data_IF_735780067579
#
_entry.id   IF_735780067579
#
_cell.length_a   1.000
_cell.length_b   1.000
_cell.length_c   1.000
_cell.angle_alpha   90.00
_cell.angle_beta   90.00
_cell.angle_gamma   90.00
#
_symmetry.space_group_name_H-M   'P 1'
#
loop_
_entity.id
_entity.type
_entity.pdbx_description
1 polymer ?
#
# COMPACT_ATOMS: atom_id res chain seq x y z
N UNK A 1 -1.54 19.05 20.33
CA UNK A 1 -1.90 19.79 21.80
C UNK A 1 -3.42 19.50 21.37
N UNK A 2 -4.29 19.53 20.50
CA UNK A 2 -5.10 19.82 20.65
C UNK A 2 -6.22 18.56 20.70
N UNK A 3 -5.94 17.63 20.17
CA UNK A 3 -6.23 16.23 20.34
C UNK A 3 -6.37 15.58 21.78
N UNK A 4 -5.01 16.21 22.44
CA UNK A 4 -5.16 15.71 23.44
C UNK A 4 -5.76 16.18 24.68
N UNK A 5 -5.61 18.00 24.53
CA UNK A 5 -6.92 18.85 25.30
C UNK A 5 -7.89 18.30 25.05
N UNK A 6 -8.32 17.74 23.70
CA UNK A 6 -10.05 17.16 23.46
C UNK A 6 -9.77 15.67 24.69
N UNK A 7 -9.63 15.42 24.43
CA UNK A 7 -9.53 14.04 25.30
C UNK A 7 -9.59 14.11 26.51
N UNK A 8 -8.57 15.03 27.19
CA UNK A 8 -9.10 15.66 28.46
C UNK A 8 -10.25 16.02 28.82
N UNK A 9 -10.41 17.35 28.30
CA UNK A 9 -11.98 18.08 28.36
C UNK A 9 -13.02 16.56 28.21
N UNK A 10 -13.31 15.95 27.29
CA UNK A 10 -13.77 14.28 27.19
C UNK A 10 -14.01 13.96 27.87
N UNK A 11 -12.78 13.57 29.02
CA UNK A 11 -12.45 12.50 29.96
C UNK A 11 -13.28 12.92 31.10
N UNK A 12 -12.97 14.68 31.64
CA UNK A 12 -13.97 15.63 32.64
C UNK A 12 -15.36 15.69 32.35
N UNK A 13 -16.07 15.60 31.36
CA UNK A 13 -17.43 15.29 31.42
C UNK A 13 -18.00 14.04 30.72
N UNK A 14 -17.44 13.00 30.38
CA UNK A 14 -17.47 11.88 30.34
C UNK A 14 -18.53 11.34 31.07
N UNK A 15 -19.40 11.03 30.86
CA UNK A 15 -20.40 9.52 31.87
C UNK A 15 -19.77 8.46 31.83
N UNK A 16 -19.85 7.17 33.02
CA UNK A 16 -18.97 6.46 32.88
C UNK A 16 -19.10 5.39 31.66
N UNK A 17 -20.32 5.19 30.87
CA UNK A 17 -21.11 4.53 30.11
C UNK A 17 -20.26 4.69 28.52
N UNK A 18 -20.28 6.16 28.20
CA UNK A 18 -19.23 6.95 26.96
C UNK A 18 -18.27 6.41 27.71
N UNK A 19 -17.20 6.55 28.37
CA UNK A 19 -15.76 6.36 28.88
C UNK A 19 -15.70 5.15 28.43
N UNK A 20 -16.71 4.15 29.05
CA UNK A 20 -16.79 2.72 28.66
C UNK A 20 -16.39 1.99 27.18
N UNK A 21 -17.28 3.08 26.35
CA UNK A 21 -17.41 2.91 24.86
C UNK A 21 -16.49 3.48 24.17
N UNK A 22 -15.61 4.44 24.61
CA UNK A 22 -14.76 5.38 24.86
C UNK A 22 -13.76 4.25 23.99
N UNK A 23 -13.32 3.38 25.27
CA UNK A 23 -12.40 2.72 25.81
C UNK A 23 -12.28 1.25 25.22
N UNK A 24 -13.66 1.12 24.23
CA UNK A 24 -13.85 -0.36 22.83
C UNK A 24 -13.25 0.28 21.67
N UNK A 25 -13.99 1.60 21.63
CA UNK A 25 -13.87 1.99 20.54
C UNK A 25 -12.32 2.42 19.98
N UNK A 26 -11.40 2.57 21.03
CA UNK A 26 -9.87 3.55 20.60
C UNK A 26 -9.22 2.28 20.28
N UNK A 27 -8.82 0.84 20.44
CA UNK A 27 -8.19 0.07 19.62
C UNK A 27 -8.50 0.08 18.34
N UNK A 28 -9.96 0.10 18.35
CA UNK A 28 -10.37 -0.24 16.70
C UNK A 28 -10.65 0.53 15.79
N UNK A 29 -10.41 2.22 16.33
CA UNK A 29 -9.88 3.35 15.29
C UNK A 29 -8.59 3.21 15.41
N UNK A 30 -7.65 2.46 16.03
CA UNK A 30 -6.27 2.66 15.92
C UNK A 30 -5.86 1.59 14.57
N UNK A 31 -6.86 0.27 14.89
CA UNK A 31 -6.93 -0.82 13.36
C UNK A 31 -7.39 -0.24 12.16
N UNK A 32 -8.46 0.65 12.26
CA UNK A 32 -8.88 1.07 11.41
C UNK A 32 -7.76 2.16 11.23
N UNK A 33 -6.99 2.59 11.21
CA UNK A 33 -6.03 3.80 10.20
C UNK A 33 -4.65 2.52 9.91
N UNK A 34 -4.34 1.84 10.59
CA UNK A 34 -3.97 0.87 9.94
C UNK A 34 -4.28 -0.03 8.59
N UNK A 35 -5.70 -0.82 8.71
CA UNK A 35 -6.28 -0.76 7.56
C UNK A 35 -6.61 -0.17 6.77
N UNK A 36 -6.91 1.27 6.72
CA UNK A 36 -7.30 2.24 5.79
C UNK A 36 -5.41 2.33 4.92
N UNK A 37 -4.33 2.50 6.21
CA UNK A 37 -3.09 2.95 5.51
C UNK A 37 -3.01 2.05 4.38
N UNK A 38 -2.60 0.40 4.75
CA UNK A 38 -2.78 -0.53 3.79
C UNK A 38 -3.10 -0.73 2.55
N UNK A 39 -4.48 -0.49 2.62
CA UNK A 39 -5.52 -0.44 1.70
C UNK A 39 -5.21 1.28 0.49
N UNK A 40 -5.05 2.26 1.45
CA UNK A 40 -4.29 3.61 0.13
C UNK A 40 -2.92 2.45 -0.33
N UNK A 41 -2.38 2.33 0.43
CA UNK A 41 -0.61 1.69 0.07
C UNK A 41 -0.59 1.09 -1.17
N UNK A 42 -1.62 -0.07 -1.08
CA UNK A 42 -1.35 -0.58 -2.09
C UNK A 42 -2.66 -0.47 -3.28
N UNK A 43 -3.40 0.47 -3.20
CA UNK A 43 -3.99 1.50 -4.12
C UNK A 43 -3.40 2.02 -4.86
N UNK A 44 -2.27 2.61 -4.65
CA UNK A 44 -1.15 3.64 -5.18
C UNK A 44 -0.19 2.75 -5.46
N UNK A 45 0.04 1.43 -5.07
CA UNK A 45 1.03 0.50 -5.78
C UNK A 45 0.84 0.17 -7.38
N UNK A 46 -0.48 0.23 -6.88
CA UNK A 46 -1.19 -0.93 -8.40
C UNK A 46 -0.94 0.69 -9.39
N UNK A 47 -1.55 2.01 -9.09
CA UNK A 47 -2.07 3.01 -9.67
C UNK A 47 -0.32 3.28 -10.34
N UNK A 48 0.56 3.07 -9.92
CA UNK A 48 2.02 3.53 -10.36
C UNK A 48 3.28 1.89 -10.59
N UNK A 49 2.31 1.19 -11.04
CA UNK A 49 3.15 -0.13 -10.97
C UNK A 49 3.96 -0.82 -10.33
N UNK A 50 3.96 -0.66 -9.10
CA UNK A 50 5.18 -0.78 -7.53
C UNK A 50 4.25 -1.62 -7.32
N UNK A 51 5.37 -2.84 -7.84
CA UNK A 51 5.20 -4.26 -6.91
C UNK A 51 5.39 -3.85 -5.37
N UNK A 52 4.70 -4.69 -4.39
CA UNK A 52 5.04 -5.42 -3.60
C UNK A 52 6.32 -6.17 -3.00
N UNK A 53 6.99 -5.70 -2.32
CA UNK A 53 8.56 -6.54 -1.94
C UNK A 53 8.85 -8.03 -2.02
N UNK A 54 7.58 -8.62 -1.73
CA UNK A 54 7.05 -10.09 -1.63
C UNK A 54 7.00 -10.73 -3.09
N UNK A 55 6.37 -9.68 -4.11
CA UNK A 55 6.26 -9.65 -5.83
C UNK A 55 7.46 -9.53 -6.38
N UNK A 56 8.30 -8.66 -5.78
CA UNK A 56 9.86 -8.22 -6.20
C UNK A 56 10.50 -9.35 -6.77
N UNK A 57 10.24 -10.00 -5.58
CA UNK A 57 11.63 -11.77 -5.38
C UNK A 57 10.35 -12.72 -6.51
N UNK A 58 9.48 -12.61 -6.82
CA UNK A 58 8.92 -13.15 -8.52
C UNK A 58 9.31 -12.91 -9.19
N UNK A 59 9.95 -11.33 -9.84
CA UNK A 59 10.41 -10.99 -10.66
C UNK A 59 11.68 -11.31 -11.00
N UNK A 60 12.34 -12.04 -9.89
CA UNK A 60 13.33 -12.64 -9.37
C UNK A 60 13.16 -14.27 -9.93
N UNK A 61 11.86 -15.37 -10.21
CA UNK A 61 11.28 -15.79 -10.89
C UNK A 61 12.19 -15.32 -12.14
N UNK A 62 13.17 -15.57 -12.08
CA UNK A 62 14.38 -15.11 -13.46
C UNK A 62 13.82 -16.51 -14.64
N UNK A 63 13.08 -16.57 -15.35
CA UNK A 63 13.01 -17.57 -16.17
C UNK A 63 14.41 -17.67 -16.90
N UNK A 64 15.68 -18.02 -16.14
CA UNK A 64 16.93 -17.96 -16.34
C UNK A 64 17.13 -19.07 -17.90
N UNK A 65 16.34 -19.99 -17.80
CA UNK A 65 15.80 -20.43 -19.16
C UNK A 65 15.27 -19.96 -20.18
N UNK A 66 16.72 -19.59 -20.85
CA UNK A 66 16.82 -18.46 -21.78
C UNK A 66 16.04 -19.74 -23.42
N UNK A 67 15.39 -19.12 -24.22
CA UNK A 67 15.11 -19.63 -25.50
C UNK A 67 16.51 -19.70 -26.15
N UNK A 68 16.65 -21.32 -26.83
CA UNK A 68 17.61 -21.52 -27.68
C UNK A 68 17.70 -20.99 -28.43
N UNK A 69 17.85 -19.73 -29.09
CA UNK A 69 18.03 -19.14 -30.34
C UNK A 69 18.74 -20.23 -31.11
N UNK A 70 19.68 -20.90 -31.18
CA UNK A 70 20.24 -21.16 -32.63
C UNK A 70 20.01 -22.22 -32.95
N UNK A 71 18.31 -23.14 -32.59
CA UNK A 71 17.61 -23.89 -32.87
C UNK A 71 16.06 -23.54 -33.17
N UNK A 72 16.14 -22.00 -33.09
CA UNK A 72 14.79 -21.82 -33.30
C UNK A 72 14.88 -20.45 -34.10
N UNK A 73 13.86 -20.34 -35.19
CA UNK A 73 13.83 -18.97 -35.69
C UNK A 73 13.99 -17.93 -34.79
N UNK A 74 14.84 -16.62 -34.84
CA UNK A 74 14.72 -15.16 -33.85
C UNK A 74 13.53 -15.18 -34.00
N UNK A 75 12.30 -14.69 -35.09
CA UNK A 75 11.14 -14.21 -34.90
C UNK A 75 10.21 -15.08 -33.80
N UNK A 76 10.15 -16.49 -34.11
CA UNK A 76 9.64 -17.28 -33.21
C UNK A 76 9.91 -16.97 -31.84
N UNK A 77 11.18 -17.12 -31.24
CA UNK A 77 11.58 -17.09 -30.16
C UNK A 77 11.39 -15.53 -29.64
N UNK A 78 11.23 -14.60 -30.38
CA UNK A 78 10.82 -13.42 -29.84
C UNK A 78 8.96 -13.67 -29.93
N UNK A 79 8.30 -14.43 -29.98
CA UNK A 79 7.16 -14.15 -29.84
C UNK A 79 6.87 -14.96 -28.54
N UNK A 80 7.70 -15.82 -28.14
CA UNK A 80 7.72 -17.06 -27.40
C UNK A 80 8.18 -15.95 -25.77
N UNK A 81 9.23 -15.51 -26.42
CA UNK A 81 9.37 -14.09 -25.27
C UNK A 81 8.61 -13.22 -24.66
N UNK A 82 7.38 -12.49 -25.89
CA UNK A 82 6.34 -11.77 -25.80
C UNK A 82 5.53 -12.45 -24.72
N UNK A 83 5.21 -14.05 -25.27
CA UNK A 83 4.05 -14.75 -24.37
C UNK A 83 4.45 -14.83 -22.79
N UNK A 84 5.43 -14.99 -22.62
CA UNK A 84 6.47 -15.17 -21.55
C UNK A 84 5.80 -13.72 -20.91
N UNK A 85 6.60 -12.79 -21.01
CA UNK A 85 6.05 -11.08 -20.52
C UNK A 85 4.89 -11.25 -20.05
N UNK A 86 4.08 -11.33 -21.39
CA UNK A 86 2.14 -11.54 -21.16
C UNK A 86 1.80 -12.18 -20.14
N UNK A 87 2.47 -13.66 -20.05
CA UNK A 87 2.27 -14.12 -18.47
C UNK A 87 2.68 -13.58 -17.06
N UNK A 88 4.04 -13.07 -17.15
CA UNK A 88 4.62 -12.52 -15.79
C UNK A 88 3.33 -11.55 -15.60
N UNK A 89 2.77 -10.34 -16.35
CA UNK A 89 2.16 -9.38 -16.55
C UNK A 89 0.72 -9.60 -15.86
N UNK A 90 0.05 -11.21 -16.22
CA UNK A 90 -0.99 -11.04 -16.01
C UNK A 90 -1.13 -11.49 -14.43
N UNK A 91 -0.26 -12.31 -14.14
CA UNK A 91 0.24 -13.19 -12.68
C UNK A 91 0.33 -11.73 -11.55
N UNK A 92 1.36 -10.72 -12.03
CA UNK A 92 1.66 -9.62 -10.64
C UNK A 92 0.07 -9.14 -11.09
N UNK A 93 -0.48 -8.38 -12.17
CA UNK A 93 -1.98 -8.46 -12.06
C UNK A 93 -3.33 -8.74 -11.12
N UNK A 94 -3.20 -9.89 -11.67
CA UNK A 94 -4.15 -10.83 -10.86
C UNK A 94 -3.71 -11.49 -9.40
N UNK A 95 -2.89 -11.20 -8.49
CA UNK A 95 -2.19 -11.06 -7.65
C UNK A 95 -2.20 -9.84 -6.95
N UNK A 96 -1.93 -8.89 -7.55
CA UNK A 96 -2.38 -7.45 -7.15
C UNK A 96 -3.77 -7.06 -6.91
N UNK A 97 -4.50 -7.29 -8.19
CA UNK A 97 -6.33 -7.62 -7.47
C UNK A 97 -6.23 -8.09 -6.45
N UNK A 98 -6.39 -9.18 -5.82
CA UNK A 98 -6.28 -10.03 -4.82
C UNK A 98 -6.00 -9.40 -3.56
N UNK A 99 -4.76 -8.61 -3.83
CA UNK A 99 -4.18 -8.08 -2.55
C UNK A 99 -5.11 -6.83 -2.36
N UNK A 100 -5.58 -5.98 -3.07
CA UNK A 100 -6.29 -4.54 -2.76
C UNK A 100 -7.76 -5.36 -2.80
N UNK A 101 -8.47 -6.19 -3.55
CA UNK A 101 -9.76 -6.98 -2.73
C UNK A 101 -9.65 -7.19 -1.15
N UNK A 102 -8.79 -8.27 -0.83
CA UNK A 102 -8.40 -8.40 0.23
C UNK A 102 -8.64 -6.78 1.67
N UNK A 103 -7.59 -6.32 1.30
CA UNK A 103 -7.39 -5.30 2.22
C UNK A 103 -8.30 -4.15 2.09
N UNK A 104 -9.23 -4.24 1.44
CA UNK A 104 -10.60 -3.31 0.77
C UNK A 104 -11.81 -4.44 1.94
N UNK A 105 -11.77 -5.27 2.48
CA UNK A 105 -12.93 -5.74 2.56
C UNK A 105 -12.40 -6.00 3.98
N UNK A 106 -11.18 -5.97 4.60
CA UNK A 106 -10.44 -5.64 5.99
C UNK A 106 -11.15 -4.32 6.43
N UNK A 107 -10.78 -3.34 5.98
CA UNK A 107 -11.08 -2.01 5.96
C UNK A 107 -12.33 -1.93 6.30
N UNK A 108 -13.41 -2.27 4.94
CA UNK A 108 -14.61 -2.12 5.28
C UNK A 108 -15.06 -2.97 6.52
N UNK A 109 -14.67 -3.98 6.91
CA UNK A 109 -15.62 -4.68 8.44
C UNK A 109 -14.75 -3.75 9.55
N UNK A 110 -13.62 -3.08 9.55
CA UNK A 110 -13.63 -2.53 10.74
C UNK A 110 -14.11 -1.45 10.54
N UNK A 111 -14.28 -0.66 9.48
CA UNK A 111 -15.24 0.91 9.40
C UNK A 111 -16.07 0.35 10.06
N UNK A 112 -16.87 -0.49 9.76
CA UNK A 112 -18.34 -1.05 9.92
C UNK A 112 -18.85 -1.13 11.44
N UNK A 113 -17.52 -1.68 12.04
CA UNK A 113 -17.57 -1.59 13.32
C UNK A 113 -17.58 -0.58 14.30
N UNK A 114 -16.58 0.14 13.87
CA UNK A 114 -16.21 1.67 13.90
C UNK A 114 -17.51 2.53 14.10
N UNK A 115 -18.36 2.46 13.14
CA UNK A 115 -19.83 3.35 12.78
C UNK A 115 -20.41 2.55 13.72
N UNK A 116 -20.75 1.63 13.77
CA UNK A 116 -22.08 0.68 14.85
C UNK A 116 -21.66 1.10 16.02
N UNK A 117 -20.61 1.62 16.49
CA UNK A 117 -19.78 1.77 17.90
C UNK A 117 -20.58 3.60 18.34
N UNK A 118 -20.47 4.20 17.41
CA UNK A 118 -20.16 5.72 16.86
C UNK A 118 -21.96 5.74 17.05
N UNK A 119 -22.66 5.02 16.06
CA UNK A 119 -24.11 5.38 15.79
C UNK A 119 -24.53 5.21 17.54
N UNK A 120 -24.31 4.06 18.06
CA UNK A 120 -24.55 3.92 19.75
C UNK A 120 -24.12 4.56 20.50
N UNK A 121 -23.14 5.30 20.70
CA UNK A 121 -22.91 6.29 21.58
C UNK A 121 -24.01 6.98 22.09
N UNK A 122 -24.00 6.82 23.39
CA UNK A 122 -24.98 7.51 23.97
C UNK A 122 -25.06 9.35 24.24
N UNK A 123 -26.26 9.75 23.48
CA UNK A 123 -26.72 11.20 23.35
C UNK A 123 -27.37 11.92 23.89
N UNK A 124 -28.33 11.31 25.09
CA UNK A 124 -28.79 11.59 26.20
C UNK A 124 -28.76 10.42 27.40
N UNK A 125 -28.58 10.97 28.41
CA UNK A 125 -29.11 10.08 29.53
C UNK A 125 -30.32 9.87 29.75
N UNK A 126 -31.37 8.34 30.23
CA UNK A 126 -32.45 8.18 30.43
C UNK A 126 -33.22 9.02 31.76
N UNK A 127 -32.16 9.55 32.98
CA UNK A 127 -32.40 10.32 33.59
C UNK A 127 -32.01 11.54 33.87
N UNK A 128 -31.18 12.33 33.30
CA UNK A 128 -30.17 13.73 33.47
C UNK A 128 -29.56 14.04 31.92
N UNK A 129 -30.89 14.68 31.40
CA UNK A 129 -30.37 15.05 30.09
C UNK A 129 -29.55 16.03 29.81
N UNK A 130 -28.30 17.06 30.68
CA UNK A 130 -27.44 17.73 30.44
C UNK A 130 -26.05 17.35 30.34
N UNK A 131 -25.78 16.06 31.13
CA UNK A 131 -24.12 15.71 31.30
C UNK A 131 -23.93 14.71 29.71
N UNK A 132 -24.76 13.90 29.06
CA UNK A 132 -25.03 13.10 28.48
C UNK A 132 -24.66 13.62 27.27
N UNK A 133 -25.20 14.82 26.99
CA UNK A 133 -25.31 15.68 25.84
C UNK A 133 -23.66 16.46 25.59
N UNK A 134 -23.19 17.10 26.54
CA UNK A 134 -21.84 17.83 27.02
C UNK A 134 -21.01 16.27 26.69
N UNK A 135 -20.92 15.10 27.01
CA UNK A 135 -19.84 14.04 26.93
C UNK A 135 -20.37 13.77 25.33
N UNK A 136 -21.47 14.05 24.94
CA UNK A 136 -21.27 13.45 23.60
C UNK A 136 -20.71 14.50 22.83
N UNK A 137 -20.71 15.53 22.96
CA UNK A 137 -20.03 17.20 22.10
C UNK A 137 -18.65 16.58 22.48
N UNK A 138 -18.46 16.56 23.49
CA UNK A 138 -16.73 16.11 23.85
C UNK A 138 -15.93 15.57 23.24
N UNK A 139 -17.07 13.90 23.49
CA UNK A 139 -16.25 13.08 22.27
C UNK A 139 -16.53 13.11 20.82
N UNK A 140 -17.37 13.94 20.47
CA UNK A 140 -17.20 14.02 19.23
C UNK A 140 -16.15 15.15 18.24
N UNK A 141 -15.62 16.29 19.27
CA UNK A 141 -14.67 17.16 18.56
C UNK A 141 -13.72 16.22 18.77
N UNK A 142 -13.08 15.57 20.06
CA UNK A 142 -11.69 14.83 20.12
C UNK A 142 -11.65 13.53 18.97
N UNK A 143 -13.21 13.06 18.44
CA UNK A 143 -13.44 11.76 17.43
C UNK A 143 -12.82 12.66 16.46
N UNK A 144 -13.36 13.65 15.69
CA UNK A 144 -12.54 14.44 14.66
C UNK A 144 -11.54 14.79 14.46
N UNK A 145 -10.55 15.08 15.87
CA UNK A 145 -9.25 15.77 16.16
C UNK A 145 -8.40 14.47 15.52
N UNK A 146 -8.74 13.70 16.40
CA UNK A 146 -8.17 11.98 16.32
C UNK A 146 -7.87 11.72 14.79
N UNK A 147 -9.13 11.29 14.25
CA UNK A 147 -9.39 10.97 12.80
C UNK A 147 -8.90 12.27 11.58
N UNK A 148 -8.52 13.07 11.73
CA UNK A 148 -7.64 13.89 11.25
C UNK A 148 -6.26 14.06 11.28
N UNK A 149 -5.59 13.71 12.93
CA UNK A 149 -4.31 13.07 13.06
C UNK A 149 -4.10 11.90 12.21
N UNK A 150 -4.76 10.75 12.17
CA UNK A 150 -4.66 9.64 11.64
C UNK A 150 -4.72 9.36 10.35
N UNK A 151 -5.51 10.61 9.18
CA UNK A 151 -5.84 10.49 8.36
C UNK A 151 -4.30 11.35 7.24
N UNK A 152 -3.92 12.23 8.61
CA UNK A 152 -2.16 13.13 7.58
C UNK A 152 -1.20 11.80 7.96
N UNK A 153 -1.22 11.24 9.16
CA UNK A 153 -0.42 10.32 9.58
C UNK A 153 -0.54 8.61 7.44
N UNK A 154 -1.61 8.60 7.06
CA UNK A 154 -2.10 8.33 5.99
C UNK A 154 -1.02 8.93 4.82
N UNK A 155 -1.54 10.07 4.58
CA UNK A 155 -0.80 10.90 3.57
C UNK A 155 0.71 11.32 3.83
N UNK A 156 1.57 11.23 5.49
CA UNK A 156 2.57 10.93 5.38
C UNK A 156 3.40 9.72 4.51
N UNK A 157 2.85 8.83 5.03
CA UNK A 157 2.82 7.60 4.78
C UNK A 157 2.42 6.99 2.71
N UNK A 158 1.89 7.78 2.13
CA UNK A 158 1.66 8.00 0.64
C UNK A 158 3.12 9.03 -0.05
N UNK A 159 3.09 9.85 0.91
CA UNK A 159 4.15 11.30 0.30
C UNK A 159 5.40 10.14 0.07
N UNK A 160 5.77 9.37 0.73
CA UNK A 160 6.78 8.64 0.93
C UNK A 160 7.08 7.51 -0.53
N UNK A 161 5.75 7.14 -0.98
CA UNK A 161 5.43 6.01 -1.63
C UNK A 161 5.51 7.27 -3.48
N UNK A 162 5.21 8.14 -3.30
CA UNK A 162 5.42 8.92 -4.19
C UNK A 162 6.59 9.43 -4.64
N UNK A 163 8.03 9.75 -3.33
CA UNK A 163 9.06 10.29 -3.41
C UNK A 163 9.81 8.30 -4.06
N UNK A 164 9.47 6.96 -3.61
CA UNK A 164 9.84 5.84 -4.14
C UNK A 164 9.84 6.04 -5.88
N UNK A 165 8.32 6.47 -6.32
CA UNK A 165 8.15 6.46 -7.44
C UNK A 165 9.00 7.09 -8.81
N UNK A 166 9.40 8.35 -8.00
CA UNK A 166 9.87 9.26 -8.39
C UNK A 166 11.66 8.68 -8.44
N UNK A 167 12.18 8.65 -7.32
CA UNK A 167 13.14 7.98 -7.32
C UNK A 167 13.51 7.05 -8.37
N UNK A 168 12.82 5.95 -8.70
CA UNK A 168 12.57 4.59 -9.42
C UNK A 168 12.62 4.85 -10.81
N UNK A 169 11.68 5.96 -11.06
CA UNK A 169 11.84 6.58 -12.74
C UNK A 169 12.73 7.41 -13.03
N UNK A 170 13.81 7.88 -12.31
CA UNK A 170 15.28 7.90 -12.40
C UNK A 170 16.35 7.15 -12.85
N UNK A 171 15.91 6.48 -11.57
CA UNK A 171 16.47 4.92 -12.29
C UNK A 171 16.49 4.05 -13.65
N UNK A 172 15.01 3.39 -13.62
CA UNK A 172 14.80 3.51 -14.82
C UNK A 172 14.85 3.85 -15.95
N UNK A 173 15.18 5.16 -15.68
CA UNK A 173 15.66 6.12 -17.08
C UNK A 173 16.84 5.81 -17.38
N UNK A 174 17.69 5.90 -16.08
CA UNK A 174 19.17 5.53 -16.53
C UNK A 174 19.52 4.08 -17.32
N UNK A 175 18.51 3.14 -16.79
CA UNK A 175 18.78 1.53 -17.20
C UNK A 175 17.95 1.66 -18.42
N UNK A 176 17.05 2.19 -19.35
CA UNK A 176 16.29 2.28 -20.00
C UNK A 176 17.72 2.74 -21.51
N UNK A 177 18.44 3.88 -21.06
CA UNK A 177 19.79 4.31 -21.40
C UNK A 177 20.95 3.18 -21.45
N UNK A 178 20.89 2.16 -21.15
CA UNK A 178 21.85 1.72 -20.56
C UNK A 178 21.22 0.10 -22.09
N UNK A 179 20.01 -0.19 -21.80
CA UNK A 179 18.96 -1.35 -22.24
C UNK A 179 19.35 -1.30 -23.93
N UNK A 180 19.28 -0.13 -24.18
CA UNK A 180 19.04 0.33 -25.55
C UNK A 180 20.45 -0.07 -26.48
N UNK A 181 21.28 -0.20 -25.57
CA UNK A 181 22.37 -0.77 -26.51
C UNK A 181 22.43 -2.83 -26.59
N UNK A 182 21.83 -3.49 -27.34
CA UNK A 182 22.19 -5.02 -27.29
C UNK A 182 23.59 -5.20 -26.52
N UNK A 183 23.48 -6.32 -25.85
CA UNK A 183 24.97 -7.13 -25.45
C UNK A 183 25.63 -7.69 -26.92
N UNK A 184 26.27 -6.84 -27.19
CA UNK A 184 26.73 -7.21 -28.76
C UNK A 184 27.70 -7.80 -27.95
N UNK A 185 28.17 -9.43 -28.77
CA UNK A 185 29.32 -10.63 -28.15
C UNK A 185 29.78 -9.74 -29.00
N UNK A 186 31.05 -9.04 -28.51
CA UNK A 186 32.44 -8.53 -29.13
C UNK A 186 32.72 -9.93 -28.45
N UNK A 187 32.67 -11.12 -29.57
CA UNK A 187 33.85 -11.88 -29.22
C UNK A 187 35.42 -11.15 -29.66
N UNK A 188 36.05 -10.98 -28.06
CA UNK A 188 37.32 -10.62 -28.87
C UNK A 188 37.43 -12.12 -28.97
N UNK A 189 37.97 -12.06 -30.16
CA UNK A 189 38.68 -13.75 -30.99
C UNK A 189 40.11 -13.10 -30.92
N UNK A 190 40.85 -12.78 -29.99
CA UNK A 190 42.31 -12.46 -29.69
C UNK A 190 42.99 -12.98 -30.80
N UNK A 191 43.74 -12.22 -31.49
CA UNK A 191 44.85 -12.19 -32.41
C UNK A 191 45.88 -13.23 -31.73
N UNK A 192 45.78 -14.16 -31.40
CA UNK A 192 46.82 -15.27 -31.20
C UNK A 192 46.87 -16.36 -31.99
N UNK A 193 46.71 -16.21 -33.07
CA UNK A 193 46.96 -17.17 -34.61
C UNK A 193 47.40 -16.85 -35.35
N UNK A 194 48.43 -16.23 -35.17
CA UNK A 194 49.15 -15.66 -36.66
C UNK A 194 50.72 -16.54 -36.27
N UNK A 195 51.08 -17.26 -36.56
CA UNK A 195 52.30 -17.97 -36.78
C UNK A 195 52.74 -17.39 -38.18
N UNK A 196 53.83 -17.08 -38.35
CA UNK A 196 54.93 -17.12 -39.47
C UNK A 196 56.09 -16.99 -39.18
N UNK A 197 56.50 -18.49 -39.56
CA UNK A 197 58.32 -18.97 -40.26
C UNK A 197 59.34 -18.64 -39.29
#
# INVERSE_FOLDING_TARGET
>A
MEEFKALEDFEQVATATQWNLHLILKPKVKLWSIKNKNYQILSKRVKFDLLPKFIDKIDNIDSSLKIDESIIKQDEAQEMYNQMRQITKDFRTQTMTLHIQSAAREYEVILHQVNSIIEKFPQKNDDDESDAEIGYAAFKQYHELREKRLNLEIEKSLYFLFEQRVAGNYNNQQQEEEETTPPTLVRSLGEDFLVPQ
#
